data_IF_082469040605
#
_entry.id   IF_082469040605
#
_cell.length_a   1.000
_cell.length_b   1.000
_cell.length_c   1.000
_cell.angle_alpha   90.00
_cell.angle_beta   90.00
_cell.angle_gamma   90.00
#
_symmetry.space_group_name_H-M   'P 1'
#
loop_
_entity.id
_entity.type
_entity.pdbx_description
1 polymer ?
#
# COMPACT_ATOMS: atom_id res chain seq x y z
N UNK A 1 -13.53 2.93 33.39
CA UNK A 1 -11.80 2.48 32.31
C UNK A 1 -11.73 3.80 32.63
N UNK A 2 -10.72 3.78 33.20
CA UNK A 2 -9.45 4.97 33.82
C UNK A 2 -8.58 4.90 32.98
N UNK A 3 -8.64 5.97 31.62
CA UNK A 3 -7.63 6.16 31.10
C UNK A 3 -6.49 7.26 31.93
N UNK A 4 -5.01 6.22 32.14
CA UNK A 4 -4.22 6.72 32.72
C UNK A 4 -3.63 8.06 31.83
N UNK A 5 -4.10 8.67 32.67
CA UNK A 5 -3.82 10.50 32.56
C UNK A 5 -1.85 10.69 32.26
N UNK A 6 -1.49 10.49 31.22
CA UNK A 6 0.05 10.57 30.82
C UNK A 6 -0.02 12.75 31.12
N UNK A 7 0.45 12.92 32.62
CA UNK A 7 0.66 14.55 32.51
C UNK A 7 2.17 14.40 32.43
N UNK A 8 2.77 14.96 31.11
CA UNK A 8 3.76 15.40 31.29
C UNK A 8 3.78 17.00 32.29
N UNK A 9 4.89 16.82 32.73
CA UNK A 9 4.89 18.01 33.77
C UNK A 9 5.36 19.19 32.95
N UNK A 10 4.37 20.52 33.27
CA UNK A 10 4.29 21.26 33.00
C UNK A 10 5.74 22.90 33.18
N UNK A 11 6.66 22.14 33.08
CA UNK A 11 8.03 22.76 33.40
C UNK A 11 8.71 23.45 31.49
N UNK A 12 8.69 24.67 31.99
CA UNK A 12 9.00 25.45 30.24
C UNK A 12 10.11 24.80 29.91
N UNK A 13 11.29 24.83 30.61
CA UNK A 13 12.89 24.72 30.37
C UNK A 13 12.63 22.91 29.67
N UNK A 14 12.03 21.73 30.04
CA UNK A 14 11.80 20.83 29.90
C UNK A 14 11.23 20.83 28.27
N UNK A 15 10.15 20.85 28.21
CA UNK A 15 9.11 21.38 27.19
C UNK A 15 10.27 22.23 26.13
N UNK A 16 10.88 22.69 26.35
CA UNK A 16 12.12 23.78 25.07
C UNK A 16 13.51 22.74 24.50
N UNK A 17 13.61 22.16 25.64
CA UNK A 17 14.94 20.98 25.04
C UNK A 17 14.15 19.62 24.16
N UNK A 18 12.89 19.37 24.66
CA UNK A 18 12.38 18.27 24.24
C UNK A 18 11.88 19.03 22.66
N UNK A 19 12.00 19.78 22.14
CA UNK A 19 11.31 20.38 21.24
C UNK A 19 12.27 20.86 20.43
N UNK A 20 13.29 20.82 20.60
CA UNK A 20 15.09 20.98 19.66
C UNK A 20 15.22 19.46 19.06
N UNK A 21 15.27 18.47 20.56
CA UNK A 21 15.85 17.30 19.82
C UNK A 21 14.46 16.69 19.30
N UNK A 22 13.38 16.93 19.25
CA UNK A 22 12.01 16.11 18.20
C UNK A 22 12.73 17.08 16.71
N UNK A 23 12.77 18.37 16.50
CA UNK A 23 13.03 18.95 15.37
C UNK A 23 13.90 18.16 14.68
N UNK A 24 14.92 18.12 15.16
CA UNK A 24 16.35 17.65 14.82
C UNK A 24 16.12 15.80 14.35
N UNK A 25 15.39 15.27 15.30
CA UNK A 25 15.15 13.80 14.94
C UNK A 25 13.76 13.81 13.65
N UNK A 26 12.71 14.58 13.57
CA UNK A 26 12.12 14.78 12.28
C UNK A 26 12.79 15.02 11.21
N UNK A 27 13.33 16.13 11.25
CA UNK A 27 15.07 16.58 10.17
C UNK A 27 15.66 15.82 9.79
N UNK A 28 16.45 14.78 10.51
CA UNK A 28 16.92 13.44 9.87
C UNK A 28 16.21 12.73 9.44
N UNK A 29 14.80 12.14 10.02
CA UNK A 29 14.09 11.59 9.31
C UNK A 29 13.47 12.01 7.74
N UNK A 30 13.43 13.52 7.49
CA UNK A 30 12.84 13.56 6.40
C UNK A 30 14.44 13.49 5.80
N UNK A 31 15.54 14.27 5.77
CA UNK A 31 16.77 13.81 4.96
C UNK A 31 17.04 12.44 4.36
N UNK A 32 16.37 11.25 5.97
CA UNK A 32 16.93 9.73 4.95
C UNK A 32 15.25 9.59 4.40
N UNK A 33 14.30 9.95 4.26
CA UNK A 33 13.25 9.39 3.82
C UNK A 33 12.93 9.37 2.78
N UNK A 34 13.43 10.99 1.99
CA UNK A 34 13.57 12.24 0.94
C UNK A 34 13.89 10.73 -0.52
N UNK A 35 15.54 10.62 -0.22
CA UNK A 35 16.51 9.93 -0.96
C UNK A 35 16.06 8.43 -1.04
N UNK A 36 15.63 7.96 -0.03
CA UNK A 36 15.22 6.43 -0.17
C UNK A 36 13.99 6.46 -1.24
N UNK A 37 13.20 7.39 -0.80
CA UNK A 37 11.67 7.46 -1.64
C UNK A 37 12.10 7.44 -3.47
N UNK A 38 12.92 8.28 -3.11
CA UNK A 38 13.36 9.06 -4.68
C UNK A 38 14.28 7.73 -5.14
N UNK A 39 15.02 6.89 -4.57
CA UNK A 39 15.71 6.09 -5.13
C UNK A 39 14.97 4.96 -5.66
N UNK A 40 13.69 4.54 -5.09
CA UNK A 40 12.96 3.37 -5.15
C UNK A 40 11.80 3.76 -6.26
N UNK A 41 11.64 5.16 -6.55
CA UNK A 41 11.25 6.13 -7.43
C UNK A 41 11.76 6.07 -8.61
N UNK A 42 12.96 5.99 -8.66
CA UNK A 42 13.38 6.08 -9.83
C UNK A 42 13.82 4.77 -10.94
N UNK A 43 14.49 3.44 -9.94
CA UNK A 43 14.06 2.28 -10.25
C UNK A 43 13.30 1.57 -10.40
N UNK A 44 12.04 1.69 -10.06
CA UNK A 44 11.31 1.65 -10.84
C UNK A 44 10.39 2.27 -12.21
N UNK A 45 10.42 3.32 -12.27
CA UNK A 45 10.16 4.29 -13.15
C UNK A 45 11.22 3.85 -14.27
N UNK A 46 12.20 3.53 -14.20
CA UNK A 46 13.39 2.63 -15.49
C UNK A 46 12.93 1.53 -15.96
N UNK A 47 12.35 0.59 -14.71
CA UNK A 47 11.91 -0.80 -15.27
C UNK A 47 10.22 -0.45 -15.91
N UNK A 48 9.31 0.59 -15.41
CA UNK A 48 8.28 1.09 -16.18
C UNK A 48 8.42 1.95 -17.63
N UNK A 49 9.64 2.22 -18.27
CA UNK A 49 10.12 2.79 -19.09
C UNK A 49 10.18 1.78 -20.20
N UNK A 50 11.15 0.83 -19.71
CA UNK A 50 11.60 -0.27 -20.75
C UNK A 50 9.75 -1.09 -21.04
N UNK A 51 9.20 -1.43 -20.09
CA UNK A 51 8.05 -2.75 -20.14
C UNK A 51 6.39 -2.23 -20.54
N UNK A 52 6.85 -0.93 -21.25
CA UNK A 52 4.98 -0.55 -21.57
C UNK A 52 4.35 -0.16 -20.02
N UNK A 53 3.93 1.00 -20.11
CA UNK A 53 3.12 1.64 -18.61
C UNK A 53 1.84 0.68 -18.80
N UNK A 54 1.89 -0.62 -17.06
CA UNK A 54 0.77 -1.03 -16.88
C UNK A 54 -0.20 -0.14 -16.03
N UNK A 55 -1.26 -0.17 -15.42
CA UNK A 55 -1.97 0.08 -14.79
C UNK A 55 -1.40 -0.17 -13.40
N UNK A 56 -0.86 -0.99 -12.84
CA UNK A 56 -0.37 -1.33 -11.45
C UNK A 56 1.46 -0.30 -11.91
N UNK A 57 2.18 -0.12 -12.56
CA UNK A 57 3.02 0.31 -12.67
C UNK A 57 2.85 1.84 -12.16
N UNK A 58 1.64 2.30 -12.58
CA UNK A 58 1.19 3.93 -12.62
C UNK A 58 0.69 4.04 -11.20
N UNK A 59 0.01 3.06 -10.81
CA UNK A 59 -0.46 3.56 -9.24
C UNK A 59 0.65 3.59 -8.27
N UNK A 60 1.64 2.49 -8.47
CA UNK A 60 2.75 2.28 -7.96
C UNK A 60 4.21 3.58 -7.48
N UNK A 61 3.85 4.08 -9.08
CA UNK A 61 4.76 5.39 -9.05
C UNK A 61 3.91 6.42 -8.53
N UNK A 62 2.29 6.31 -8.55
CA UNK A 62 1.52 7.96 -7.86
C UNK A 62 1.82 7.67 -6.32
N UNK A 63 1.51 5.99 -6.08
CA UNK A 63 2.12 5.74 -4.77
C UNK A 63 3.71 6.96 -3.76
N UNK A 64 4.40 6.41 -4.58
CA UNK A 64 5.84 6.90 -4.36
C UNK A 64 5.84 8.78 -4.55
N UNK A 65 5.53 9.02 -5.73
CA UNK A 65 5.38 10.17 -5.91
C UNK A 65 4.25 11.11 -4.56
N UNK A 66 3.23 10.71 -4.48
CA UNK A 66 2.35 11.09 -3.13
C UNK A 66 3.12 11.05 -2.03
N UNK A 67 3.60 9.96 -1.70
CA UNK A 67 4.86 9.58 -0.46
C UNK A 67 6.11 10.84 -0.41
N UNK A 68 6.59 11.00 -1.56
CA UNK A 68 7.89 12.15 -1.66
C UNK A 68 7.19 13.70 -1.30
N UNK A 69 5.64 13.73 -2.00
CA UNK A 69 5.49 15.07 -1.63
C UNK A 69 4.98 15.33 -0.48
N UNK A 70 4.34 14.65 0.07
CA UNK A 70 3.97 14.42 1.23
C UNK A 70 5.35 14.33 2.59
N UNK A 71 6.12 13.62 2.48
CA UNK A 71 7.57 14.13 3.39
C UNK A 71 8.10 15.63 3.25
N UNK A 72 8.20 15.77 1.93
CA UNK A 72 8.82 16.77 1.35
C UNK A 72 7.90 18.33 2.19
N UNK A 73 6.43 18.49 1.83
CA UNK A 73 5.42 19.49 2.09
C UNK A 73 5.15 19.91 3.53
N UNK A 74 5.63 18.27 4.31
CA UNK A 74 5.89 18.33 5.46
C UNK A 74 6.88 18.74 6.53
N UNK A 75 7.93 18.41 5.75
CA UNK A 75 9.00 19.25 6.15
C UNK A 75 9.28 20.85 5.67
N UNK A 76 9.04 21.08 4.78
CA UNK A 76 9.02 22.78 4.72
C UNK A 76 7.94 23.15 5.50
N UNK A 77 6.39 22.45 5.67
CA UNK A 77 5.85 23.31 6.42
C UNK A 77 6.21 23.22 8.06
N UNK A 78 7.20 22.47 8.33
CA UNK A 78 7.32 22.19 9.93
C UNK A 78 8.56 23.50 9.87
N UNK A 79 9.58 23.45 8.86
CA UNK A 79 10.85 24.52 9.05
C UNK A 79 9.91 25.77 8.98
N UNK A 80 8.95 26.02 7.87
CA UNK A 80 8.47 27.70 8.18
C UNK A 80 8.21 28.38 9.38
N UNK A 81 8.05 27.44 10.46
CA UNK A 81 7.54 28.05 11.51
C UNK A 81 6.22 29.02 11.43
N UNK A 82 4.72 28.50 11.48
CA UNK A 82 3.59 28.91 11.32
C UNK A 82 3.91 29.72 12.94
N UNK A 83 4.20 31.31 12.88
CA UNK A 83 3.86 32.20 13.85
C UNK A 83 2.13 32.13 13.67
N UNK A 84 1.65 32.56 13.02
CA UNK A 84 0.17 33.43 12.80
C UNK A 84 -1.26 31.63 12.92
N UNK A 85 -1.71 32.69 13.63
CA UNK A 85 -3.06 31.05 13.58
C UNK A 85 -3.72 30.99 12.62
N UNK A 86 -4.00 31.01 11.50
CA UNK A 86 -4.35 30.80 10.02
C UNK A 86 -3.41 30.07 9.25
N UNK A 87 -1.76 30.09 9.59
CA UNK A 87 -0.74 28.93 8.78
C UNK A 87 -1.14 27.65 9.57
N UNK A 88 -0.92 28.17 11.22
CA UNK A 88 -1.02 26.42 11.84
C UNK A 88 -2.59 25.83 11.46
N UNK A 89 -3.72 26.33 11.01
CA UNK A 89 -4.53 25.77 10.73
C UNK A 89 -4.17 25.16 8.95
N UNK A 90 -4.15 26.21 8.45
CA UNK A 90 -3.34 25.35 6.80
C UNK A 90 -2.70 24.67 7.39
N UNK A 91 -1.53 24.39 8.06
CA UNK A 91 -0.80 23.60 8.07
C UNK A 91 -1.40 21.99 8.32
N UNK A 92 -2.52 21.71 9.37
CA UNK A 92 -2.97 20.77 9.69
C UNK A 92 -3.64 20.29 8.57
N UNK A 93 -4.73 21.10 8.11
CA UNK A 93 -5.84 20.93 6.97
C UNK A 93 -4.61 20.36 5.57
N UNK A 94 -3.17 20.87 5.63
CA UNK A 94 -2.35 20.07 4.27
C UNK A 94 -2.11 19.19 5.04
N UNK A 95 -1.54 18.85 5.81
CA UNK A 95 -0.70 17.62 6.61
C UNK A 95 -2.08 16.39 6.44
N UNK A 96 -3.44 16.38 7.02
CA UNK A 96 -4.04 15.55 6.91
C UNK A 96 -4.61 15.23 5.40
N UNK A 97 -4.57 16.21 4.32
CA UNK A 97 -4.91 15.80 3.17
C UNK A 97 -4.05 15.26 2.43
N UNK A 98 -3.22 15.13 2.53
CA UNK A 98 -1.86 14.97 2.06
C UNK A 98 -1.50 13.54 2.10
N UNK A 99 -1.66 13.66 3.96
CA UNK A 99 -1.67 11.84 4.61
C UNK A 99 -3.10 10.95 3.51
N UNK A 100 -3.73 11.44 3.53
CA UNK A 100 -5.37 10.90 3.09
C UNK A 100 -4.86 10.45 1.76
N UNK A 101 -4.67 11.08 0.66
CA UNK A 101 -4.00 11.22 -0.53
C UNK A 101 -2.89 9.92 -0.72
N UNK A 102 -2.07 10.10 0.12
CA UNK A 102 -0.79 8.99 -0.05
C UNK A 102 -1.44 7.45 0.18
N UNK A 103 -2.04 7.66 1.29
CA UNK A 103 -3.06 6.08 1.78
C UNK A 103 -3.86 5.63 0.98
N UNK A 104 -4.82 6.46 0.33
CA UNK A 104 -5.92 6.27 -1.20
C UNK A 104 -4.80 5.63 -2.13
N UNK A 105 -3.85 6.35 -2.74
CA UNK A 105 -2.53 5.66 -3.36
C UNK A 105 -2.38 4.14 -3.20
N UNK A 106 -2.10 3.94 -1.97
CA UNK A 106 -1.76 2.95 -1.51
C UNK A 106 -2.32 1.82 -1.47
N UNK A 107 -3.42 1.87 -1.26
CA UNK A 107 -5.11 1.00 -1.27
C UNK A 107 -5.43 0.94 -2.58
N UNK A 108 -5.37 1.78 -3.15
CA UNK A 108 -5.69 1.58 -5.06
C UNK A 108 -4.49 0.92 -5.81
N UNK A 109 -3.29 0.59 -5.44
CA UNK A 109 -2.59 -0.07 -5.67
C UNK A 109 -2.50 -1.55 -5.15
N UNK A 110 -2.51 -1.69 -3.91
CA UNK A 110 -3.22 -3.10 -3.37
C UNK A 110 -4.49 -3.47 -3.75
N UNK A 111 -5.39 -2.56 -4.52
CA UNK A 111 -7.00 -3.14 -5.20
C UNK A 111 -6.32 -3.73 -6.55
N UNK A 112 -5.36 -3.13 -7.11
CA UNK A 112 -4.92 -3.27 -8.78
C UNK A 112 -3.59 -4.51 -8.08
N UNK A 113 -3.42 -4.55 -7.50
CA UNK A 113 -2.77 -6.01 -7.34
C UNK A 113 -3.15 -7.22 -7.03
N UNK A 114 -4.17 -6.49 -5.90
CA UNK A 114 -5.26 -8.22 -5.82
C UNK A 114 -6.00 -9.20 -6.90
N UNK A 115 -6.48 -7.51 -7.68
CA UNK A 115 -7.11 -7.94 -8.87
C UNK A 115 -6.19 -9.23 -10.00
N UNK A 116 -5.03 -8.68 -10.10
CA UNK A 116 -3.99 -9.02 -11.31
C UNK A 116 -4.13 -10.66 -10.73
N UNK A 117 -3.74 -10.65 -9.24
CA UNK A 117 -3.48 -11.99 -8.61
C UNK A 117 -4.30 -13.29 -9.00
N UNK A 118 -5.96 -12.35 -8.60
CA UNK A 118 -7.26 -13.67 -8.21
C UNK A 118 -7.16 -13.65 -10.05
N UNK A 119 -6.88 -13.46 -10.99
CA UNK A 119 -6.92 -14.13 -12.16
C UNK A 119 -8.87 -13.83 -13.02
N UNK A 120 -8.82 -12.88 -13.16
CA UNK A 120 -10.70 -12.45 -13.69
C UNK A 120 -10.28 -12.90 -15.38
N UNK A 121 -10.60 -13.22 -15.44
CA UNK A 121 -11.32 -13.49 -17.28
C UNK A 121 -11.77 -12.33 -17.54
N UNK A 122 -12.27 -11.58 -17.12
CA UNK A 122 -13.55 -10.58 -17.21
C UNK A 122 -12.21 -9.03 -17.64
N UNK A 123 -12.81 -7.89 -18.45
CA UNK A 123 -11.77 -6.98 -18.12
C UNK A 123 -12.04 -6.23 -17.22
N UNK A 124 -11.56 -5.37 -16.24
CA UNK A 124 -11.69 -4.46 -15.26
C UNK A 124 -12.62 -3.81 -14.89
N UNK A 125 -13.27 -2.85 -15.65
CA UNK A 125 -14.74 -2.38 -15.75
C UNK A 125 -16.24 -2.97 -15.62
N UNK A 126 -15.52 -4.03 -16.27
CA UNK A 126 -16.69 -5.22 -16.16
C UNK A 126 -16.93 -5.97 -14.97
N UNK A 127 -15.75 -6.23 -14.15
CA UNK A 127 -15.52 -7.22 -13.20
C UNK A 127 -15.95 -6.48 -11.76
N UNK A 128 -17.35 -6.60 -11.05
CA UNK A 128 -18.25 -5.85 -10.34
C UNK A 128 -17.66 -6.43 -8.73
N UNK A 129 -16.69 -7.01 -8.60
CA UNK A 129 -16.01 -7.18 -7.37
C UNK A 129 -14.86 -6.16 -7.19
N UNK A 130 -14.18 -5.79 -8.54
CA UNK A 130 -12.95 -4.67 -8.45
C UNK A 130 -13.67 -3.49 -8.17
N UNK A 131 -15.16 -3.21 -8.82
CA UNK A 131 -15.46 -1.69 -8.25
C UNK A 131 -16.21 -1.75 -7.04
N UNK A 132 -17.05 -3.17 -6.50
CA UNK A 132 -17.37 -3.09 -5.40
C UNK A 132 -16.12 -2.87 -4.25
N UNK A 133 -15.12 -2.89 -4.60
CA UNK A 133 -13.68 -2.53 -3.41
C UNK A 133 -13.35 -1.58 -3.54
N UNK A 134 -13.52 -1.23 -4.75
CA UNK A 134 -12.57 0.47 -4.94
C UNK A 134 -13.90 1.67 -4.17
N UNK A 135 -15.43 1.06 -4.24
CA UNK A 135 -16.25 1.75 -3.70
C UNK A 135 -16.16 1.47 -2.06
N UNK A 136 -16.93 -0.06 -2.20
CA UNK A 136 -15.98 -0.25 -0.29
C UNK A 136 -15.19 0.59 0.57
N UNK A 137 -14.12 0.73 -0.39
CA UNK A 137 -13.11 0.99 0.73
C UNK A 137 -12.80 2.87 0.61
N UNK A 138 -13.15 3.48 -0.45
CA UNK A 138 -13.08 4.72 -0.84
C UNK A 138 -13.91 5.52 -0.40
N UNK A 139 -15.45 4.91 -0.40
CA UNK A 139 -16.36 5.63 0.66
C UNK A 139 -16.07 5.79 1.74
N UNK A 140 -16.38 4.93 3.01
CA UNK A 140 -16.31 5.10 3.46
C UNK A 140 -15.28 5.87 4.20
N UNK A 141 -13.48 5.63 3.73
CA UNK A 141 -12.97 6.32 4.10
C UNK A 141 -12.82 7.89 3.82
N UNK A 142 -13.43 8.39 2.24
CA UNK A 142 -13.43 9.62 2.31
C UNK A 142 -14.41 10.50 3.37
N UNK A 143 -15.24 9.70 3.46
CA UNK A 143 -16.50 10.64 4.43
C UNK A 143 -15.72 10.61 5.57
N UNK A 144 -15.29 9.52 6.44
CA UNK A 144 -14.68 9.50 7.61
C UNK A 144 -13.43 10.97 7.53
N UNK A 145 -12.29 10.53 6.37
CA UNK A 145 -11.69 12.01 6.56
C UNK A 145 -11.94 12.88 6.50
N UNK A 146 -13.35 13.54 5.70
CA UNK A 146 -13.70 14.42 5.82
C UNK A 146 -14.14 15.23 6.93
N UNK A 147 -14.81 13.95 7.99
CA UNK A 147 -15.20 14.36 8.84
C UNK A 147 -13.83 14.51 10.12
N UNK A 148 -12.72 13.87 9.90
CA UNK A 148 -11.84 14.74 10.68
C UNK A 148 -10.76 15.52 10.44
N UNK A 149 -11.00 16.01 9.30
CA UNK A 149 -10.65 18.32 8.83
C UNK A 149 -11.52 18.89 9.32
N UNK A 150 -12.78 18.50 9.51
CA UNK A 150 -13.30 19.20 9.84
C UNK A 150 -13.82 19.86 11.87
N UNK A 151 -13.07 18.16 12.46
CA UNK A 151 -13.09 18.51 13.82
C UNK A 151 -11.40 18.68 14.19
N UNK A 152 -10.40 18.85 13.05
CA UNK A 152 -8.82 18.96 13.95
C UNK A 152 -9.18 20.20 14.35
N UNK A 153 -8.35 20.20 15.15
CA UNK A 153 -7.72 21.23 16.33
C UNK A 153 -6.31 21.45 15.99
N UNK A 154 -6.10 23.17 15.79
CA UNK A 154 -4.70 24.20 15.74
C UNK A 154 -5.04 24.86 16.46
N UNK A 155 -4.08 25.20 17.57
CA UNK A 155 -3.60 26.64 17.82
C UNK A 155 -2.46 27.00 18.58
N UNK A 156 -2.13 27.91 18.48
CA UNK A 156 -0.49 27.97 18.97
C UNK A 156 -0.48 28.30 20.46
N UNK A 157 0.85 28.07 21.13
CA UNK A 157 0.92 27.95 22.11
C UNK A 157 1.73 29.40 22.71
N UNK A 158 1.82 29.84 23.90
CA UNK A 158 2.37 31.22 23.91
C UNK A 158 4.19 31.12 23.47
N UNK A 159 4.66 30.01 23.92
CA UNK A 159 6.76 29.46 23.08
C UNK A 159 6.16 30.02 21.49
N UNK A 160 5.01 30.11 21.14
CA UNK A 160 4.99 30.45 19.56
C UNK A 160 5.13 29.05 18.68
N UNK A 161 5.00 28.33 19.15
CA UNK A 161 5.07 27.00 18.72
C UNK A 161 3.25 26.60 18.69
N UNK A 162 3.01 25.76 17.35
CA UNK A 162 1.73 25.25 16.68
C UNK A 162 1.41 23.93 16.90
N UNK A 163 0.72 23.87 17.94
CA UNK A 163 -0.04 22.24 18.57
C UNK A 163 -1.18 21.65 17.34
N UNK A 164 -0.58 20.71 17.25
CA UNK A 164 -1.56 20.13 16.25
C UNK A 164 -1.98 19.00 16.66
N UNK A 165 -3.79 18.74 16.70
CA UNK A 165 -4.32 17.46 17.13
C UNK A 165 -5.79 17.40 16.24
N UNK A 166 -6.25 16.25 16.73
CA UNK A 166 -7.81 15.32 16.07
C UNK A 166 -8.17 15.14 17.09
N UNK A 167 -9.65 15.13 17.54
CA UNK A 167 -10.27 15.41 18.50
C UNK A 167 -10.45 13.18 18.67
N UNK A 168 -10.31 12.90 19.59
CA UNK A 168 -10.27 11.03 19.74
C UNK A 168 -11.96 10.76 19.22
N UNK A 169 -12.87 11.43 19.05
CA UNK A 169 -14.32 11.11 18.36
C UNK A 169 -13.67 10.78 17.19
N UNK A 170 -13.01 11.59 16.12
CA UNK A 170 -13.03 11.58 14.89
C UNK A 170 -11.89 10.86 14.59
N UNK A 171 -10.84 10.64 15.12
CA UNK A 171 -9.22 9.80 15.39
C UNK A 171 -9.53 8.27 15.48
N UNK A 172 -10.80 7.91 16.44
CA UNK A 172 -11.13 6.72 16.34
C UNK A 172 -11.41 6.20 15.23
N UNK A 173 -12.89 6.61 14.69
CA UNK A 173 -13.47 6.61 12.92
C UNK A 173 -11.87 6.34 12.09
N UNK A 174 -11.85 7.10 12.15
CA UNK A 174 -10.28 7.23 10.99
C UNK A 174 -9.27 5.78 11.14
N UNK A 175 -9.26 5.71 12.51
CA UNK A 175 -8.22 4.61 12.74
C UNK A 175 -9.16 3.46 12.35
N UNK A 176 -10.27 3.18 12.62
CA UNK A 176 -11.29 2.14 12.73
C UNK A 176 -11.16 1.52 11.28
N UNK A 177 -11.86 2.44 9.88
CA UNK A 177 -11.55 2.44 8.81
C UNK A 177 -10.62 2.02 7.99
N UNK A 178 -9.45 2.62 8.45
CA UNK A 178 -7.69 1.98 7.65
C UNK A 178 -7.70 1.17 8.41
N UNK A 179 -7.59 0.47 9.71
CA UNK A 179 -7.47 -0.92 9.47
C UNK A 179 -8.71 -2.06 9.37
N UNK A 180 -10.00 -1.69 9.30
CA UNK A 180 -11.01 -2.56 8.32
C UNK A 180 -10.88 -2.78 7.28
N UNK A 181 -9.80 -1.43 6.26
CA UNK A 181 -9.75 -1.73 4.89
C UNK A 181 -8.68 -2.47 4.86
N UNK A 182 -7.47 -2.67 5.60
CA UNK A 182 -6.19 -3.14 5.68
C UNK A 182 -6.60 -4.75 5.82
N UNK A 183 -7.61 -4.87 6.81
CA UNK A 183 -7.80 -6.61 7.34
C UNK A 183 -8.99 -6.79 6.10
N UNK A 184 -9.55 -6.34 5.34
CA UNK A 184 -10.37 -6.83 4.34
C UNK A 184 -9.11 -7.02 2.89
N UNK A 185 -8.33 -5.85 2.67
CA UNK A 185 -7.29 -6.48 1.76
C UNK A 185 -6.55 -7.87 1.92
N UNK A 186 -6.10 -7.84 3.73
CA UNK A 186 -5.42 -8.95 3.66
C UNK A 186 -6.28 -10.32 3.94
N UNK A 187 -7.44 -10.31 3.73
CA UNK A 187 -8.53 -11.63 4.02
C UNK A 187 -8.34 -11.76 2.29
N UNK A 188 -8.46 -11.12 1.55
CA UNK A 188 -8.78 -10.88 0.00
C UNK A 188 -7.60 -11.60 -0.54
N UNK A 189 -6.41 -11.26 0.05
CA UNK A 189 -5.28 -11.94 -0.51
C UNK A 189 -4.79 -13.37 0.16
N UNK A 190 -5.93 -13.71 0.90
CA UNK A 190 -5.53 -14.60 2.04
C UNK A 190 -6.46 -15.93 1.46
N UNK A 191 -8.01 -15.15 1.05
CA UNK A 191 -8.55 -16.45 0.35
C UNK A 191 -8.38 -17.27 -0.36
N UNK A 192 -7.77 -16.79 -1.82
CA UNK A 192 -7.51 -17.94 -2.85
C UNK A 192 -5.92 -19.01 -2.17
N UNK A 193 -5.26 -18.56 -1.27
CA UNK A 193 -4.78 -19.34 -0.48
C UNK A 193 -5.27 -20.35 0.12
N UNK A 194 -6.51 -20.10 0.98
CA UNK A 194 -6.95 -20.82 1.90
C UNK A 194 -8.09 -21.74 0.91
N UNK A 195 -8.41 -21.28 0.38
CA UNK A 195 -9.13 -22.21 -0.56
C UNK A 195 -8.49 -23.21 -1.36
N UNK A 196 -7.18 -23.32 -1.48
CA UNK A 196 -6.42 -23.83 -2.14
C UNK A 196 -6.41 -25.18 -1.09
N UNK A 197 -5.50 -24.64 -0.06
CA UNK A 197 -5.46 -25.40 1.50
C UNK A 197 -6.54 -26.33 1.92
N UNK A 198 -7.51 -25.77 1.79
CA UNK A 198 -9.00 -26.76 2.04
C UNK A 198 -9.36 -27.70 0.68
N UNK A 199 -9.03 -27.24 -0.72
CA UNK A 199 -9.70 -27.85 -1.85
C UNK A 199 -8.69 -28.77 -2.22
N UNK A 200 -7.42 -29.19 -1.96
CA UNK A 200 -6.43 -30.59 -2.59
C UNK A 200 -5.87 -29.91 -3.48
N UNK A 201 -6.48 -28.87 -4.51
CA UNK A 201 -5.69 -28.55 -5.96
C UNK A 201 -4.48 -27.80 -5.66
N UNK A 202 -3.15 -28.29 -5.63
CA UNK A 202 -2.53 -27.36 -5.36
C UNK A 202 -2.19 -26.27 -6.61
N UNK A 203 -2.27 -25.24 -5.76
CA UNK A 203 -1.61 -23.79 -6.11
C UNK A 203 -0.50 -23.90 -6.81
N UNK A 204 0.03 -23.41 -8.12
CA UNK A 204 1.45 -23.11 -8.26
C UNK A 204 2.55 -22.60 -7.42
N UNK A 205 3.29 -23.27 -6.77
CA UNK A 205 4.10 -22.87 -5.87
C UNK A 205 4.94 -21.61 -5.79
N UNK A 206 5.21 -20.79 -7.44
CA UNK A 206 5.46 -19.17 -7.13
C UNK A 206 4.17 -18.25 -7.13
N UNK A 207 3.18 -19.20 -6.99
CA UNK A 207 1.98 -17.74 -7.02
C UNK A 207 1.66 -17.86 -5.43
N UNK A 208 1.60 -18.74 -5.05
CA UNK A 208 1.43 -19.09 -3.07
C UNK A 208 2.69 -18.17 -2.56
N UNK A 209 3.99 -18.23 -3.05
CA UNK A 209 5.09 -17.26 -2.62
C UNK A 209 4.52 -15.91 -2.06
N UNK A 210 4.55 -15.17 -4.00
CA UNK A 210 3.61 -13.61 -3.98
C UNK A 210 2.62 -13.26 -2.85
N UNK A 211 1.58 -14.07 -3.01
CA UNK A 211 0.54 -14.02 -2.11
C UNK A 211 0.94 -13.74 -0.85
N UNK A 212 1.78 -14.87 -0.41
CA UNK A 212 2.09 -14.68 1.26
C UNK A 212 2.79 -13.52 1.47
N UNK A 213 4.19 -13.21 1.14
CA UNK A 213 4.67 -12.25 0.53
C UNK A 213 3.66 -10.86 0.62
N UNK A 214 3.16 -10.76 -0.18
CA UNK A 214 2.08 -9.41 -0.03
C UNK A 214 1.09 -9.30 1.10
N UNK A 215 0.99 -10.52 1.60
CA UNK A 215 -0.15 -10.81 2.94
C UNK A 215 0.58 -10.29 3.99
N UNK A 216 1.77 -10.75 4.27
CA UNK A 216 2.96 -10.55 5.22
C UNK A 216 3.27 -9.07 5.30
N UNK A 217 3.43 -7.80 3.88
CA UNK A 217 3.73 -6.83 3.38
C UNK A 217 2.71 -6.21 4.05
N UNK A 218 1.32 -6.25 3.70
CA UNK A 218 0.49 -5.92 4.09
C UNK A 218 0.06 -5.40 5.82
N UNK A 219 0.16 -6.94 6.35
CA UNK A 219 -0.02 -7.02 8.07
C UNK A 219 0.87 -5.99 8.45
N UNK A 220 2.38 -6.03 8.30
CA UNK A 220 3.34 -4.68 8.58
C UNK A 220 3.19 -3.91 8.62
N UNK A 221 2.44 -3.15 7.27
CA UNK A 221 1.74 -1.60 6.97
C UNK A 221 0.44 -1.72 7.90
N UNK A 222 0.01 -2.65 8.19
CA UNK A 222 -1.56 -2.27 9.01
C UNK A 222 -0.55 -2.13 10.56
N UNK A 223 0.19 -3.14 11.18
CA UNK A 223 0.79 -2.88 12.21
C UNK A 223 1.36 -1.37 12.52
N UNK A 224 2.27 -0.66 11.77
CA UNK A 224 3.04 0.37 11.72
C UNK A 224 1.68 1.77 11.78
N UNK A 225 1.09 1.61 10.78
CA UNK A 225 -0.15 2.65 10.67
C UNK A 225 -0.89 2.31 12.20
N UNK A 226 -1.31 1.65 12.68
CA UNK A 226 -1.70 1.45 14.42
C UNK A 226 -1.09 1.49 15.29
N UNK A 227 0.01 1.33 15.29
CA UNK A 227 1.40 2.01 16.33
C UNK A 227 1.19 2.97 16.53
N UNK A 228 1.61 3.75 15.24
CA UNK A 228 1.41 5.26 14.79
C UNK A 228 0.25 6.19 15.87
N UNK A 229 -1.28 5.56 14.69
CA UNK A 229 -2.01 6.46 15.65
C UNK A 229 -2.10 5.62 16.60
N UNK A 230 -2.38 4.51 17.49
CA UNK A 230 -2.35 4.43 19.22
C UNK A 230 -1.85 5.43 19.44
N UNK A 231 -0.45 6.29 19.07
CA UNK A 231 0.64 6.63 20.19
C UNK A 231 0.40 7.95 19.78
N UNK A 232 -0.67 8.50 18.79
CA UNK A 232 -1.24 9.82 18.75
C UNK A 232 -2.56 9.76 19.87
N UNK A 233 -3.04 8.72 19.77
CA UNK A 233 -4.24 8.53 21.23
C UNK A 233 -4.32 8.56 22.41
N UNK A 234 -2.95 8.62 22.75
CA UNK A 234 -2.14 7.90 23.81
C UNK A 234 -1.76 9.54 24.62
N UNK A 235 -0.79 10.42 23.68
CA UNK A 235 -0.52 11.84 23.91
C UNK A 235 -1.75 12.63 24.09
N UNK A 236 -2.56 13.14 24.83
CA UNK A 236 -3.49 14.20 24.87
C UNK A 236 -2.94 15.26 24.81
N UNK A 237 -2.76 15.91 23.90
CA UNK A 237 -2.29 17.20 22.79
C UNK A 237 -1.34 16.85 22.90
N UNK A 238 -0.65 16.76 21.67
CA UNK A 238 0.42 16.68 21.05
C UNK A 238 1.63 17.63 19.88
N UNK A 239 2.77 17.88 20.30
CA UNK A 239 3.25 18.81 19.55
C UNK A 239 3.47 18.17 18.12
N UNK A 240 3.35 19.44 16.94
CA UNK A 240 3.31 19.03 15.31
C UNK A 240 4.14 18.62 15.34
N UNK A 241 5.46 18.65 15.80
CA UNK A 241 6.42 17.62 15.35
C UNK A 241 6.52 16.79 15.89
N UNK A 242 5.91 15.59 16.66
CA UNK A 242 5.60 14.08 16.97
C UNK A 242 5.01 13.70 15.33
N UNK A 243 3.62 14.43 15.57
CA UNK A 243 2.46 13.68 14.29
C UNK A 243 3.31 13.73 13.43
N UNK A 244 4.13 14.78 13.40
CA UNK A 244 4.74 14.88 11.65
C UNK A 244 5.67 13.48 11.43
N UNK A 245 6.63 13.58 12.34
CA UNK A 245 7.79 12.79 12.52
C UNK A 245 7.15 11.13 12.44
N UNK A 246 6.46 10.83 13.27
CA UNK A 246 5.66 9.36 12.99
C UNK A 246 5.14 9.25 11.63
N UNK A 247 4.01 9.98 11.09
CA UNK A 247 4.03 9.61 9.55
C UNK A 247 4.77 9.86 9.01
N UNK A 248 5.84 10.45 9.02
CA UNK A 248 7.35 10.52 7.52
C UNK A 248 7.53 8.99 7.80
N UNK A 249 7.60 8.17 8.93
CA UNK A 249 8.17 6.66 9.34
C UNK A 249 7.49 5.79 8.92
N UNK A 250 5.77 5.96 9.02
CA UNK A 250 5.06 5.47 8.78
C UNK A 250 5.08 5.15 6.99
N UNK A 251 4.92 6.60 6.39
CA UNK A 251 5.13 6.74 4.67
C UNK A 251 6.50 6.00 4.12
N UNK A 252 7.57 6.31 4.83
CA UNK A 252 8.62 5.05 4.67
C UNK A 252 8.88 3.85 4.87
N UNK A 253 7.97 3.26 5.49
CA UNK A 253 7.79 2.07 5.88
C UNK A 253 6.75 1.16 4.89
N UNK A 254 5.64 1.85 4.64
CA UNK A 254 4.85 1.52 3.49
C UNK A 254 5.49 1.60 2.19
N UNK A 255 6.50 2.94 2.16
CA UNK A 255 7.29 2.81 0.71
C UNK A 255 8.12 1.94 0.48
N UNK A 256 8.59 1.06 1.37
CA UNK A 256 9.67 0.05 2.03
C UNK A 256 9.40 -1.22 1.92
N UNK A 257 8.06 -1.20 2.15
CA UNK A 257 6.99 -2.51 2.10
C UNK A 257 6.92 -2.90 0.64
N UNK A 258 5.95 -1.76 -0.32
CA UNK A 258 5.58 -1.75 -1.55
C UNK A 258 6.99 -2.30 -2.25
N UNK A 259 7.99 -1.87 -2.01
CA UNK A 259 8.80 -1.77 -2.84
C UNK A 259 9.73 -3.16 -2.43
N UNK A 260 9.64 -4.15 -1.50
CA UNK A 260 9.89 -4.79 -1.18
C UNK A 260 8.75 -6.10 -1.65
N UNK A 261 7.59 -5.93 -1.59
CA UNK A 261 6.33 -6.98 -2.25
C UNK A 261 6.73 -7.11 -3.63
N UNK A 262 6.90 -5.82 -4.59
CA UNK A 262 6.99 -5.74 -6.04
C UNK A 262 8.73 -6.48 -6.62
N UNK A 263 9.45 -6.53 -5.72
CA UNK A 263 10.83 -7.25 -6.05
C UNK A 263 10.79 -8.64 -6.62
N UNK A 264 11.22 -8.70 -7.91
CA UNK A 264 11.01 -9.75 -8.66
C UNK A 264 12.19 -10.81 -7.88
N UNK A 265 11.73 -12.38 -7.55
CA UNK A 265 12.55 -13.13 -6.95
C UNK A 265 13.84 -13.66 -8.09
N UNK A 266 15.23 -13.29 -8.34
CA UNK A 266 15.76 -13.90 -8.85
C UNK A 266 15.65 -15.13 -8.33
N UNK A 267 14.89 -15.81 -9.85
CA UNK A 267 15.53 -17.25 -10.02
C UNK A 267 17.15 -17.44 -9.91
N UNK A 268 17.71 -18.68 -9.65
CA UNK A 268 18.84 -18.99 -9.14
C UNK A 268 18.64 -19.85 -10.35
N UNK A 269 19.74 -19.48 -11.24
CA UNK A 269 19.77 -20.64 -12.54
C UNK A 269 20.52 -22.52 -12.28
N UNK A 270 19.21 -23.43 -11.54
CA UNK A 270 19.21 -24.39 -11.37
C UNK A 270 18.14 -25.29 -11.94
N UNK A 271 16.62 -24.62 -12.04
CA UNK A 271 15.84 -25.66 -12.37
C UNK A 271 15.29 -24.95 -14.04
N UNK A 272 15.40 -26.55 -15.12
CA UNK A 272 14.42 -25.74 -16.31
C UNK A 272 13.15 -26.43 -16.16
N UNK A 273 12.40 -25.36 -16.41
CA UNK A 273 10.71 -26.25 -16.69
C UNK A 273 9.40 -25.33 -15.62
N UNK A 274 9.68 -23.76 -15.44
CA UNK A 274 8.85 -22.92 -14.59
C UNK A 274 8.52 -21.43 -15.78
N UNK A 275 7.58 -21.19 -16.18
CA UNK A 275 6.94 -20.23 -17.04
C UNK A 275 7.09 -18.78 -16.05
N UNK A 276 7.61 -17.64 -16.40
CA UNK A 276 7.76 -16.56 -15.35
C UNK A 276 7.11 -16.59 -14.03
N UNK A 277 7.58 -16.19 -13.11
CA UNK A 277 7.48 -15.78 -11.64
C UNK A 277 6.68 -14.04 -11.59
N UNK A 278 5.90 -13.92 -11.26
CA UNK A 278 4.97 -12.77 -11.21
C UNK A 278 6.04 -11.56 -10.50
N UNK A 279 6.80 -10.81 -11.11
CA UNK A 279 7.27 -9.32 -10.78
C UNK A 279 6.83 -8.78 -12.12
N UNK A 280 5.60 -8.25 -12.14
CA UNK A 280 5.34 -7.55 -13.40
C UNK A 280 5.94 -7.93 -15.06
N UNK A 281 5.88 -9.02 -15.19
CA UNK A 281 5.71 -9.33 -17.20
C UNK A 281 4.90 -10.19 -17.58
N UNK A 282 4.43 -9.55 -18.40
CA UNK A 282 3.61 -10.34 -19.64
C UNK A 282 4.27 -10.29 -20.66
N UNK A 283 4.55 -11.22 -20.74
CA UNK A 283 5.79 -11.61 -22.23
C UNK A 283 4.66 -11.94 -23.26
N UNK A 284 4.70 -10.91 -24.33
CA UNK A 284 3.35 -10.74 -25.07
C UNK A 284 4.17 -11.75 -26.37
N UNK A 285 4.54 -13.04 -26.21
CA UNK A 285 4.45 -13.76 -27.34
C UNK A 285 4.84 -15.45 -26.97
N UNK A 286 3.70 -15.74 -26.65
CA UNK A 286 3.05 -17.20 -26.20
C UNK A 286 1.76 -17.30 -26.60
N UNK A 287 0.75 -16.80 -27.74
CA UNK A 287 0.64 -18.18 -28.97
C UNK A 287 0.23 -19.09 -27.98
N UNK A 288 -1.35 -19.55 -28.64
CA UNK A 288 -2.26 -20.62 -29.20
C UNK A 288 -1.19 -22.20 -29.07
N UNK A 289 -1.19 -22.15 -28.36
CA UNK A 289 -0.91 -23.80 -27.23
C UNK A 289 -1.81 -24.38 -26.55
N UNK A 290 -2.78 -24.06 -26.92
CA UNK A 290 -3.83 -24.86 -26.02
C UNK A 290 -5.28 -25.05 -27.03
N UNK A 291 -4.89 -25.52 -28.18
CA UNK A 291 -6.16 -25.93 -29.12
C UNK A 291 -5.78 -26.72 -30.38
N UNK A 292 -4.39 -27.65 -30.13
CA UNK A 292 -4.16 -29.22 -31.13
C UNK A 292 -3.21 -29.90 -30.31
N UNK A 293 -3.83 -30.73 -29.60
CA UNK A 293 -3.46 -32.28 -29.48
C UNK A 293 -4.68 -33.56 -30.29
N UNK A 294 -4.10 -33.16 -31.72
CA UNK A 294 -4.03 -34.09 -32.32
C UNK A 294 -3.07 -34.68 -32.21
N UNK A 295 -3.07 -36.38 -32.06
CA UNK A 295 -1.59 -37.13 -32.92
C UNK A 295 -1.29 -36.57 -33.91
N UNK A 296 -0.13 -37.01 -33.95
CA UNK A 296 0.96 -37.81 -35.13
C UNK A 296 1.80 -38.30 -35.24
N UNK A 297 1.85 -39.32 -34.82
CA UNK A 297 2.96 -40.41 -34.63
C UNK A 297 3.77 -40.18 -36.37
N UNK A 298 4.92 -40.07 -36.36
CA UNK A 298 5.58 -40.19 -37.84
C UNK A 298 6.05 -41.68 -37.88
N UNK A 299 5.70 -42.83 -38.30
CA UNK A 299 5.99 -43.58 -39.52
C UNK A 299 7.14 -44.63 -39.05
N UNK A 300 7.28 -45.89 -38.90
CA UNK A 300 7.58 -47.07 -39.34
C UNK A 300 6.95 -47.89 -39.31
N UNK A 301 6.66 -48.37 -40.89
CA UNK A 301 6.48 -49.78 -41.36
C UNK A 301 5.54 -50.83 -40.84
N UNK A 302 4.43 -50.73 -41.67
CA UNK A 302 3.80 -52.28 -41.17
C UNK A 302 2.60 -52.33 -42.10
N UNK A 303 2.51 -53.21 -43.23
CA UNK A 303 1.32 -53.54 -44.16
C UNK A 303 -0.58 -54.04 -42.90
N UNK A 304 -1.66 -54.19 -43.50
CA UNK A 304 -2.73 -54.49 -44.01
C UNK A 304 -4.07 -53.38 -43.50
N UNK A 305 -4.77 -53.67 -44.41
CA UNK A 305 -6.07 -53.02 -44.13
C UNK A 305 -6.90 -54.07 -43.96
N UNK A 306 -8.41 -54.36 -43.66
CA UNK A 306 -9.20 -53.32 -43.83
C UNK A 306 -10.67 -52.38 -42.54
N UNK A 307 -10.98 -51.65 -43.03
CA UNK A 307 -12.63 -51.67 -42.73
C UNK A 307 -13.67 -50.89 -41.88
N UNK A 308 -13.98 -49.52 -42.99
CA UNK A 308 -15.52 -49.02 -42.58
C UNK A 308 -15.97 -48.33 -41.72
N UNK A 309 -16.49 -47.36 -42.47
CA UNK A 309 -17.38 -46.53 -42.06
C UNK A 309 -17.97 -45.89 -41.17
N UNK A 310 -18.09 -44.31 -41.13
CA UNK A 310 -18.86 -43.41 -40.48
C UNK A 310 -20.79 -43.74 -40.46
N UNK A 311 -21.01 -43.25 -39.26
CA UNK A 311 -22.17 -42.67 -38.96
C UNK A 311 -22.37 -42.19 -37.40
N UNK A 312 -22.41 -40.93 -37.32
CA UNK A 312 -23.79 -40.35 -36.96
C UNK A 312 -24.26 -40.23 -35.44
N UNK A 313 -24.77 -39.37 -35.48
CA UNK A 313 -25.29 -38.88 -34.24
C UNK A 313 -25.16 -39.61 -32.52
N UNK A 314 -25.09 -38.55 -31.52
CA UNK A 314 -25.79 -37.80 -31.08
C UNK A 314 -24.66 -36.96 -29.91
#
# INVERSE_FOLDING_TARGET
>A
MVAIRAVVSDSNVVKSQFLLEGEVVSLVTSMASLPIIAVFCWQRFLQAKHKAFTVASSCLLLTYITSFLFVFVLTVVLHIRAENHGLCDSTILLCLTLYVVSKMAGFLFLIERAYIISWPVNPRHKTPEYILSCFALFVPYTIVASLSMKYSIAYVNDAKVCIIGIKMYALIPLLLVEVLSYLYLTLRFLFPLLMVHFGGQGLLLPLRRVVMRTTIGTGITMLSTLSVKISLTMFNGEPAWLCCMTCKIDALIACAILHWITKPEMQDEGEPGAPQALGIGFDRESATVVATSQSSESNRGGSYAPQYTLKDVM
#
